data_IF_549941838763
#
_entry.id   IF_549941838763
#
_cell.length_a   1.000
_cell.length_b   1.000
_cell.length_c   1.000
_cell.angle_alpha   90.00
_cell.angle_beta   90.00
_cell.angle_gamma   90.00
#
_symmetry.space_group_name_H-M   'P 1'
#
loop_
_entity.id
_entity.type
_entity.pdbx_description
1 polymer ?
#
# COMPACT_ATOMS: atom_id res chain seq x y z
N UNK A 1 7.55 45.24 -41.68
CA UNK A 1 8.23 43.64 -40.70
C UNK A 1 7.38 43.61 -38.75
N UNK A 2 6.85 42.72 -38.87
CA UNK A 2 6.02 42.56 -37.54
C UNK A 2 5.44 43.23 -36.71
N UNK A 3 4.75 43.87 -36.46
CA UNK A 3 3.67 43.77 -35.32
C UNK A 3 3.43 42.61 -34.40
N UNK A 4 3.47 42.22 -32.78
CA UNK A 4 2.89 41.46 -32.54
C UNK A 4 2.92 42.00 -30.67
N UNK A 5 1.64 42.47 -30.67
CA UNK A 5 1.84 43.08 -29.36
C UNK A 5 1.33 42.46 -27.83
N UNK A 6 2.02 42.36 -27.08
CA UNK A 6 0.94 42.28 -25.47
C UNK A 6 -0.08 41.72 -25.63
N UNK A 7 -0.42 40.91 -24.80
CA UNK A 7 -1.72 40.70 -23.78
C UNK A 7 -1.70 39.23 -23.05
N UNK A 8 -0.68 39.03 -22.10
CA UNK A 8 -0.23 38.24 -20.74
C UNK A 8 -0.85 39.00 -19.70
N UNK A 9 -1.80 38.87 -19.42
CA UNK A 9 -2.19 39.56 -17.65
C UNK A 9 -3.97 39.46 -17.93
N UNK A 10 -4.49 38.49 -17.48
CA UNK A 10 -5.30 38.10 -17.43
C UNK A 10 -6.09 37.06 -16.43
N UNK A 11 -5.27 37.17 -15.73
CA UNK A 11 -5.78 36.62 -14.71
C UNK A 11 -5.30 37.25 -12.80
N UNK A 12 -5.74 38.27 -12.68
CA UNK A 12 -5.85 39.04 -11.53
C UNK A 12 -6.78 39.43 -11.17
N UNK A 13 -8.08 39.84 -12.01
CA UNK A 13 -8.96 40.19 -11.23
C UNK A 13 -10.26 39.25 -10.73
N UNK A 14 -10.00 38.93 -9.44
CA UNK A 14 -11.14 38.17 -8.91
C UNK A 14 -11.25 38.33 -7.12
N UNK A 15 -10.37 40.01 -7.01
CA UNK A 15 -10.52 40.24 -5.55
C UNK A 15 -11.13 41.83 -5.11
N UNK A 16 -12.23 41.78 -6.39
CA UNK A 16 -12.56 43.58 -6.13
C UNK A 16 -14.26 43.28 -5.93
N UNK A 17 -14.56 42.19 -5.28
CA UNK A 17 -16.19 41.75 -5.45
C UNK A 17 -16.55 41.97 -3.71
N UNK A 18 -15.85 42.88 -2.42
CA UNK A 18 -15.87 42.46 -1.25
C UNK A 18 -16.03 43.76 -0.33
N UNK A 19 -16.27 44.74 -1.57
CA UNK A 19 -16.09 45.88 -0.28
C UNK A 19 -17.54 46.80 -0.15
N UNK A 20 -17.92 47.22 0.64
CA UNK A 20 -18.89 48.26 1.14
C UNK A 20 -18.73 49.48 0.14
N UNK A 21 -20.18 50.24 -0.13
CA UNK A 21 -20.15 51.75 -0.84
C UNK A 21 -20.13 52.43 -0.15
N UNK A 22 -19.35 52.92 0.43
CA UNK A 22 -19.66 54.64 1.36
C UNK A 22 -20.03 56.08 0.46
N UNK A 23 -21.09 56.62 0.54
CA UNK A 23 -21.24 57.70 -0.16
C UNK A 23 -21.01 59.00 1.02
N UNK A 24 -20.18 59.75 0.73
CA UNK A 24 -19.64 60.67 1.72
C UNK A 24 -20.60 61.73 1.21
N UNK A 25 -20.80 62.26 2.41
CA UNK A 25 -21.58 63.83 2.41
C UNK A 25 -20.74 65.25 1.61
N UNK A 26 -19.54 64.97 1.26
CA UNK A 26 -18.66 65.72 0.20
C UNK A 26 -18.85 65.31 -1.75
N UNK A 27 -19.27 64.22 -1.49
CA UNK A 27 -19.59 63.83 -2.72
C UNK A 27 -18.82 62.59 -2.90
N UNK A 28 -17.43 62.37 -2.22
CA UNK A 28 -16.85 61.56 -2.41
C UNK A 28 -17.69 60.06 -2.07
N UNK A 29 -16.99 59.16 -3.16
CA UNK A 29 -17.55 57.58 -3.03
C UNK A 29 -16.38 56.62 -2.34
N UNK A 30 -16.22 56.06 -1.48
CA UNK A 30 -15.65 54.71 -0.95
C UNK A 30 -15.91 53.77 -0.69
N UNK A 31 -14.77 52.39 -1.01
CA UNK A 31 -15.13 51.37 -1.12
C UNK A 31 -13.91 50.73 -0.17
N UNK A 32 -14.80 50.03 0.81
CA UNK A 32 -14.33 49.34 2.17
C UNK A 32 -14.95 48.42 2.88
N UNK A 33 -14.84 47.35 3.53
CA UNK A 33 -15.44 46.67 4.48
C UNK A 33 -16.38 47.39 5.75
N UNK A 34 -17.15 47.29 5.88
CA UNK A 34 -17.70 48.02 7.33
C UNK A 34 -17.50 46.99 8.53
N UNK A 35 -16.41 47.24 9.62
CA UNK A 35 -16.11 46.23 10.27
C UNK A 35 -17.32 46.44 11.64
N UNK A 36 -17.47 48.05 12.02
CA UNK A 36 -18.66 48.12 13.27
C UNK A 36 -19.54 49.60 12.42
N UNK A 37 -20.77 49.82 12.59
CA UNK A 37 -21.54 51.21 12.54
C UNK A 37 -22.59 51.48 13.74
N UNK A 38 -22.61 52.68 14.46
CA UNK A 38 -23.29 53.14 15.33
C UNK A 38 -23.52 54.50 15.00
N UNK A 39 -24.59 55.35 15.87
CA UNK A 39 -24.76 56.32 15.49
C UNK A 39 -24.19 57.60 15.55
N UNK A 40 -22.26 57.62 16.35
CA UNK A 40 -21.62 58.41 16.33
C UNK A 40 -20.30 58.37 15.04
N UNK A 41 -20.08 57.20 14.78
CA UNK A 41 -19.17 56.79 13.60
C UNK A 41 -19.39 55.34 13.13
N UNK A 42 -18.89 55.05 12.24
CA UNK A 42 -18.58 53.81 11.63
C UNK A 42 -16.66 53.53 10.66
N UNK A 43 -16.89 52.83 11.29
CA UNK A 43 -15.20 52.10 11.21
C UNK A 43 -15.34 51.05 10.16
N UNK A 44 -14.37 51.10 9.23
CA UNK A 44 -13.67 51.07 7.75
C UNK A 44 -12.82 50.33 7.76
N UNK A 45 -12.79 49.11 7.11
CA UNK A 45 -11.59 48.42 6.77
C UNK A 45 -11.54 48.64 5.12
N UNK A 46 -10.21 49.69 4.55
CA UNK A 46 -10.08 49.72 3.55
C UNK A 46 -8.42 48.83 2.87
N UNK A 47 -9.05 47.66 2.79
CA UNK A 47 -7.96 46.80 2.42
C UNK A 47 -7.70 46.73 0.91
N UNK A 48 -6.69 47.67 0.51
CA UNK A 48 -5.51 47.51 -0.43
C UNK A 48 -4.78 46.53 -0.59
N UNK A 49 -4.85 45.43 -1.60
CA UNK A 49 -3.52 44.08 -1.68
C UNK A 49 -3.51 43.84 -0.60
N UNK A 50 -2.46 43.65 0.04
CA UNK A 50 -2.20 42.89 1.47
C UNK A 50 -1.78 44.06 2.39
N UNK A 51 -1.97 45.12 2.18
CA UNK A 51 -1.93 46.32 3.50
C UNK A 51 -3.72 46.39 3.90
N UNK A 52 -4.35 46.73 4.85
CA UNK A 52 -5.11 47.07 5.56
C UNK A 52 -5.17 48.12 6.94
N UNK A 53 -6.23 49.11 5.77
CA UNK A 53 -6.17 50.53 6.97
C UNK A 53 -7.75 50.29 7.61
N UNK A 54 -7.52 50.46 8.83
CA UNK A 54 -9.06 50.64 9.76
C UNK A 54 -9.08 52.06 9.54
N UNK A 55 -10.11 52.58 9.57
CA UNK A 55 -10.72 54.28 9.93
C UNK A 55 -12.02 54.61 10.29
N UNK A 56 -12.19 55.38 11.55
CA UNK A 56 -13.11 55.37 11.94
C UNK A 56 -13.50 57.30 11.43
N UNK A 57 -14.75 56.67 11.25
CA UNK A 57 -15.59 57.73 9.82
C UNK A 57 -16.97 58.30 10.45
N UNK A 58 -16.88 59.62 10.89
CA UNK A 58 -18.08 60.26 11.66
C UNK A 58 -19.30 59.81 10.97
N UNK A 59 -20.13 59.61 11.51
CA UNK A 59 -21.83 59.44 10.66
C UNK A 59 -22.21 60.62 9.93
N UNK A 60 -22.49 61.59 10.71
CA UNK A 60 -22.12 62.90 9.68
C UNK A 60 -21.82 63.37 8.37
N UNK A 61 -20.59 62.58 8.30
CA UNK A 61 -19.83 62.38 6.82
C UNK A 61 -20.13 61.34 5.91
N UNK A 62 -21.14 60.58 6.31
CA UNK A 62 -21.92 59.19 5.66
C UNK A 62 -23.59 59.65 5.10
N UNK A 63 -23.21 59.95 3.68
CA UNK A 63 -24.41 60.43 3.03
C UNK A 63 -25.48 59.26 2.99
N UNK A 64 -24.96 57.58 2.17
CA UNK A 64 -25.23 57.00 2.12
C UNK A 64 -24.30 55.86 2.23
N UNK A 65 -24.66 54.32 2.98
CA UNK A 65 -24.09 53.29 3.02
C UNK A 65 -24.72 51.95 1.74
N UNK A 66 -23.77 51.72 0.74
CA UNK A 66 -24.65 50.36 -0.18
C UNK A 66 -23.70 49.23 0.85
N UNK A 67 -24.39 48.48 1.58
CA UNK A 67 -23.57 47.32 2.09
C UNK A 67 -23.72 46.46 1.42
N UNK A 68 -22.43 46.14 0.40
CA UNK A 68 -22.53 44.55 -0.53
C UNK A 68 -22.70 43.30 0.57
N UNK A 69 -23.83 42.17 -0.14
CA UNK A 69 -23.70 41.07 0.85
C UNK A 69 -22.48 40.43 0.65
N UNK A 70 -22.18 39.95 2.17
CA UNK A 70 -21.01 39.14 2.37
C UNK A 70 -21.15 37.77 1.36
N UNK A 71 -20.00 36.79 1.36
CA UNK A 71 -20.20 35.45 0.30
C UNK A 71 -21.12 34.59 1.43
N UNK A 72 -20.94 34.83 2.41
CA UNK A 72 -21.62 34.38 3.41
C UNK A 72 -23.18 34.05 3.54
N UNK A 73 -23.38 35.52 3.49
CA UNK A 73 -24.66 36.04 3.67
C UNK A 73 -25.24 35.81 2.05
N UNK A 74 -24.79 35.58 0.94
CA UNK A 74 -25.32 35.54 -0.12
C UNK A 74 -25.18 33.36 -0.15
N UNK A 75 -24.40 32.99 0.08
CA UNK A 75 -24.96 31.66 0.42
C UNK A 75 -26.03 31.26 1.10
N UNK A 76 -26.33 31.90 2.54
CA UNK A 76 -27.41 31.25 2.99
C UNK A 76 -28.44 31.78 2.47
N UNK A 77 -28.71 33.42 2.04
CA UNK A 77 -30.05 33.57 0.93
C UNK A 77 -30.40 32.41 0.29
N UNK A 78 -29.09 31.89 -0.79
CA UNK A 78 -29.22 30.77 -1.85
C UNK A 78 -29.93 29.54 -1.04
N UNK A 79 -29.23 29.20 0.00
CA UNK A 79 -29.39 27.70 1.06
C UNK A 79 -31.12 28.35 1.29
N UNK A 80 -31.74 29.29 2.01
CA UNK A 80 -32.92 29.15 2.16
C UNK A 80 -33.96 29.61 1.23
N UNK A 81 -33.27 29.74 0.27
CA UNK A 81 -34.19 30.11 -1.42
C UNK A 81 -34.37 28.73 -1.94
N UNK A 82 -33.57 27.74 -1.54
CA UNK A 82 -33.27 26.38 -1.96
C UNK A 82 -34.73 25.24 -0.93
N UNK A 83 -34.16 26.01 0.27
CA UNK A 83 -34.74 24.78 1.55
C UNK A 83 -36.04 24.74 1.09
N UNK A 84 -36.94 26.92 0.92
CA UNK A 84 -38.59 26.42 0.55
C UNK A 84 -38.61 25.97 -0.59
N UNK A 85 -37.75 25.66 -1.82
CA UNK A 85 -38.19 24.80 -2.61
C UNK A 85 -38.14 23.64 -2.93
N UNK A 86 -37.52 22.97 -1.95
CA UNK A 86 -37.32 21.41 -1.14
C UNK A 86 -38.74 20.98 -0.76
N UNK A 87 -38.77 21.73 0.07
CA UNK A 87 -40.08 21.98 1.28
C UNK A 87 -41.32 21.58 -0.12
N UNK A 88 -41.48 21.93 -0.83
CA UNK A 88 -41.97 22.15 -1.57
C UNK A 88 -42.51 20.28 -3.04
N UNK A 89 -41.07 20.20 -3.13
CA UNK A 89 -40.51 18.94 -3.96
C UNK A 89 -40.40 17.49 -3.17
N UNK A 90 -40.67 17.42 -2.11
CA UNK A 90 -40.77 16.00 -1.21
C UNK A 90 -39.36 15.69 -1.26
N UNK A 91 -39.29 14.35 -1.07
CA UNK A 91 -38.13 13.40 -1.24
C UNK A 91 -36.93 14.03 -2.04
N UNK A 92 -37.50 14.03 -3.32
CA UNK A 92 -36.39 14.84 -4.31
C UNK A 92 -36.02 16.08 -4.21
N UNK A 93 -36.86 17.14 -3.75
CA UNK A 93 -36.48 18.13 -3.42
C UNK A 93 -35.50 18.33 -2.31
N UNK A 94 -35.66 17.75 -1.10
CA UNK A 94 -34.58 17.58 0.00
C UNK A 94 -33.43 16.91 -0.44
N UNK A 95 -32.98 15.71 -1.42
CA UNK A 95 -32.06 15.65 -2.14
C UNK A 95 -31.21 16.51 -2.89
N UNK A 96 -31.99 16.94 -3.89
CA UNK A 96 -31.40 18.61 -4.33
C UNK A 96 -30.76 19.43 -3.78
N UNK A 97 -31.66 19.43 -2.76
CA UNK A 97 -30.61 20.52 -1.88
C UNK A 97 -29.45 20.18 -1.02
N UNK A 98 -29.62 18.64 -0.52
CA UNK A 98 -28.48 18.17 0.08
C UNK A 98 -27.20 17.83 -0.89
N UNK A 99 -27.48 17.75 -1.98
CA UNK A 99 -26.26 17.69 -3.19
C UNK A 99 -26.13 19.52 -3.35
N UNK A 100 -26.89 20.04 -3.48
CA UNK A 100 -25.65 21.61 -3.05
C UNK A 100 -25.40 22.23 -2.09
N UNK A 101 -25.62 21.57 -0.97
CA UNK A 101 -25.30 21.91 0.46
C UNK A 101 -23.99 21.17 0.51
N UNK A 102 -23.38 20.15 -0.48
CA UNK A 102 -22.52 18.82 -0.03
C UNK A 102 -21.32 19.65 -0.78
N UNK A 103 -22.04 20.43 -2.24
CA UNK A 103 -20.41 20.99 -3.00
C UNK A 103 -20.11 22.12 -2.02
N UNK A 104 -20.75 23.08 -1.10
CA UNK A 104 -20.21 24.08 -0.45
C UNK A 104 -19.59 23.34 1.11
N UNK A 105 -18.44 23.58 1.02
CA UNK A 105 -17.16 23.55 2.33
C UNK A 105 -17.94 23.56 3.91
N UNK A 106 -18.33 24.76 3.84
CA UNK A 106 -19.39 25.18 5.30
C UNK A 106 -20.82 24.98 5.26
N UNK A 107 -21.49 24.18 4.27
CA UNK A 107 -22.90 23.69 4.19
C UNK A 107 -22.87 21.70 4.67
N UNK A 108 -21.96 21.36 5.26
CA UNK A 108 -21.42 19.67 5.01
C UNK A 108 -22.74 19.33 6.47
N UNK A 109 -22.81 20.11 7.30
CA UNK A 109 -23.98 19.19 8.38
C UNK A 109 -25.54 19.71 7.50
N UNK A 110 -25.79 20.70 6.85
CA UNK A 110 -26.65 20.70 6.40
C UNK A 110 -27.12 20.39 5.57
N UNK A 111 -25.93 19.88 4.47
CA UNK A 111 -26.56 18.55 3.28
C UNK A 111 -26.77 17.20 4.18
N UNK A 112 -26.43 17.26 5.45
CA UNK A 112 -27.00 15.51 6.27
C UNK A 112 -28.34 16.06 6.64
N UNK A 113 -28.49 16.82 7.20
CA UNK A 113 -30.07 17.36 7.16
C UNK A 113 -30.80 17.26 6.34
N UNK A 114 -30.72 17.60 5.42
CA UNK A 114 -31.56 17.57 3.97
C UNK A 114 -31.55 15.87 3.34
N UNK A 115 -30.89 15.60 3.50
CA UNK A 115 -30.91 13.92 3.48
C UNK A 115 -31.42 12.98 4.25
N UNK A 116 -31.44 13.42 5.83
CA UNK A 116 -32.41 12.94 6.51
C UNK A 116 -33.92 13.31 6.62
N UNK A 117 -33.99 14.53 5.75
CA UNK A 117 -35.37 15.05 5.40
C UNK A 117 -35.57 14.04 4.59
N UNK A 118 -34.76 14.14 3.58
CA UNK A 118 -35.37 13.18 1.73
C UNK A 118 -35.88 11.63 2.20
N UNK A 119 -35.31 11.10 3.95
CA UNK A 119 -35.83 9.52 3.97
C UNK A 119 -36.48 9.61 4.73
N UNK A 120 -37.32 10.78 5.79
CA UNK A 120 -38.43 10.76 6.17
C UNK A 120 -39.78 10.91 5.27
N UNK A 121 -39.67 11.72 4.06
CA UNK A 121 -40.72 11.93 2.93
C UNK A 121 -40.51 10.91 2.31
N UNK A 122 -39.64 9.85 1.87
CA UNK A 122 -38.82 8.60 1.28
C UNK A 122 -38.11 7.85 2.27
N UNK A 123 -39.01 6.86 3.06
CA UNK A 123 -37.93 6.24 3.45
C UNK A 123 -37.09 4.95 2.56
N UNK A 124 -37.49 5.04 1.01
CA UNK A 124 -36.99 3.99 0.77
C UNK A 124 -35.93 4.43 -0.53
N UNK A 125 -35.49 5.99 -0.63
CA UNK A 125 -35.38 7.11 -1.22
C UNK A 125 -33.51 6.59 -1.74
N UNK A 126 -33.31 5.95 -2.85
CA UNK A 126 -31.71 5.30 -3.07
C UNK A 126 -30.94 6.37 -2.53
N UNK A 127 -30.70 7.24 -3.11
CA UNK A 127 -29.75 8.52 -3.40
C UNK A 127 -29.38 9.06 -1.99
N UNK A 128 -30.24 9.80 -1.08
CA UNK A 128 -30.34 9.91 0.37
C UNK A 128 -29.70 9.13 1.01
N UNK A 129 -30.29 8.23 1.13
CA UNK A 129 -29.81 6.73 1.91
C UNK A 129 -28.26 6.57 1.55
N UNK A 130 -27.92 6.39 0.54
CA UNK A 130 -26.30 6.38 0.36
C UNK A 130 -25.29 7.93 0.49
N UNK A 131 -26.21 8.66 0.58
CA UNK A 131 -25.60 9.81 0.74
C UNK A 131 -25.30 9.99 2.26
N UNK A 132 -25.92 9.22 3.14
CA UNK A 132 -26.46 9.25 4.58
C UNK A 132 -25.39 8.20 5.24
N UNK A 133 -24.79 7.39 3.72
CA UNK A 133 -23.87 5.93 4.38
C UNK A 133 -24.18 5.06 4.56
N UNK A 134 -25.95 4.71 4.31
CA UNK A 134 -26.30 3.38 4.03
C UNK A 134 -26.06 2.45 3.49
N UNK A 135 -26.11 1.22 2.83
CA UNK A 135 -25.93 0.46 1.92
C UNK A 135 -27.30 -0.43 1.71
N UNK A 136 -28.00 -1.07 0.74
CA UNK A 136 -29.14 -1.77 0.72
C UNK A 136 -28.66 -3.17 0.41
N UNK A 137 -28.76 -4.19 1.27
CA UNK A 137 -28.98 -5.55 1.08
C UNK A 137 -30.00 -6.36 1.75
N UNK A 138 -30.36 -7.40 1.06
CA UNK A 138 -31.23 -8.27 0.84
C UNK A 138 -33.14 -7.41 0.97
N UNK A 139 -33.27 -6.35 0.37
CA UNK A 139 -34.01 -5.25 0.28
C UNK A 139 -34.23 -4.35 1.79
N UNK A 140 -33.00 -4.43 2.54
CA UNK A 140 -32.75 -4.30 3.96
C UNK A 140 -32.43 -2.70 3.83
N UNK A 141 -32.21 -1.66 4.07
CA UNK A 141 -31.15 -0.48 4.47
C UNK A 141 -30.61 -0.55 5.46
N UNK A 142 -29.13 -0.47 5.82
CA UNK A 142 -28.47 -0.99 6.98
C UNK A 142 -27.28 -0.61 6.49
N UNK A 143 -26.66 -0.21 8.11
CA UNK A 143 -25.01 0.68 7.86
C UNK A 143 -24.21 -0.36 7.60
N UNK A 144 -23.33 0.09 6.53
CA UNK A 144 -22.06 -0.74 5.91
C UNK A 144 -21.10 -1.80 7.03
N UNK A 145 -21.12 -1.83 8.46
CA UNK A 145 -20.87 -2.53 9.55
C UNK A 145 -21.78 -3.64 9.47
N UNK A 146 -23.08 -3.29 9.33
CA UNK A 146 -24.36 -4.35 9.61
C UNK A 146 -24.31 -5.60 8.33
N UNK A 147 -24.11 -4.47 7.38
CA UNK A 147 -24.14 -5.06 6.15
C UNK A 147 -23.02 -5.82 6.03
N UNK A 148 -21.48 -5.74 6.51
CA UNK A 148 -20.37 -6.65 6.56
C UNK A 148 -21.00 -7.80 7.20
N UNK A 149 -21.50 -7.72 8.68
CA UNK A 149 -21.90 -8.67 9.63
C UNK A 149 -22.94 -9.85 8.83
N UNK A 150 -23.65 -9.60 8.04
CA UNK A 150 -24.45 -10.79 7.90
C UNK A 150 -23.92 -11.32 6.32
N UNK A 151 -23.13 -10.63 5.89
CA UNK A 151 -21.93 -11.08 4.35
C UNK A 151 -21.12 -12.13 4.64
N UNK A 152 -20.54 -11.48 5.89
CA UNK A 152 -19.03 -12.25 6.48
C UNK A 152 -19.63 -12.09 7.92
N UNK A 153 -20.40 -13.34 8.74
CA UNK A 153 -20.49 -13.86 9.69
C UNK A 153 -18.99 -14.34 10.12
N UNK A 154 -18.64 -13.59 11.20
CA UNK A 154 -16.92 -14.02 11.89
C UNK A 154 -16.09 -13.58 11.35
N UNK A 155 -15.70 -12.35 10.37
CA UNK A 155 -15.29 -11.80 9.65
C UNK A 155 -14.59 -10.81 10.82
N UNK A 156 -13.72 -11.28 11.41
CA UNK A 156 -12.99 -9.99 12.49
C UNK A 156 -12.98 -10.51 13.84
N UNK A 157 -13.56 -12.35 13.62
CA UNK A 157 -13.54 -13.17 15.38
C UNK A 157 -12.31 -13.22 15.41
N UNK A 158 -11.16 -12.62 15.90
CA UNK A 158 -9.59 -12.58 16.57
C UNK A 158 -10.27 -13.88 17.59
N UNK A 159 -11.05 -14.47 17.88
CA UNK A 159 -11.24 -15.63 19.00
C UNK A 159 -10.87 -17.30 18.54
N UNK A 160 -11.71 -17.26 16.91
CA UNK A 160 -10.94 -18.32 15.95
C UNK A 160 -9.96 -17.99 15.96
N UNK A 161 -9.53 -16.99 15.18
CA UNK A 161 -8.08 -17.32 14.70
C UNK A 161 -7.10 -17.58 15.91
N UNK A 162 -7.04 -16.88 16.90
CA UNK A 162 -6.15 -16.97 18.20
C UNK A 162 -6.21 -18.45 18.12
N UNK A 163 -6.86 -19.29 18.46
CA UNK A 163 -7.60 -20.78 18.65
C UNK A 163 -6.75 -21.48 17.79
N UNK A 164 -6.71 -20.92 16.28
CA UNK A 164 -5.64 -21.45 15.68
C UNK A 164 -4.52 -21.56 15.51
N UNK A 165 -4.02 -20.63 16.04
CA UNK A 165 -3.12 -20.22 16.15
C UNK A 165 -2.12 -21.11 17.33
N UNK A 166 -2.68 -21.08 18.22
CA UNK A 166 -2.41 -22.09 19.34
C UNK A 166 -2.69 -23.31 18.93
N UNK A 167 -3.47 -23.51 17.91
CA UNK A 167 -3.71 -25.52 17.71
C UNK A 167 -1.94 -25.57 16.79
N UNK A 168 -1.86 -24.34 15.90
CA UNK A 168 -1.08 -24.75 14.87
C UNK A 168 0.32 -24.73 15.95
N UNK A 169 0.11 -23.92 16.71
CA UNK A 169 2.18 -24.16 17.60
C UNK A 169 2.17 -25.22 18.14
N UNK A 170 0.81 -25.90 19.23
CA UNK A 170 1.07 -26.94 19.55
C UNK A 170 1.47 -28.50 18.52
N UNK A 171 0.59 -28.46 17.18
CA UNK A 171 1.01 -29.23 16.33
C UNK A 171 2.41 -28.97 15.67
N UNK A 172 3.29 -28.08 15.59
CA UNK A 172 4.33 -27.46 15.54
C UNK A 172 5.41 -28.13 16.57
N UNK A 173 5.06 -28.50 17.50
CA UNK A 173 5.56 -28.24 18.59
C UNK A 173 5.93 -30.32 18.98
N UNK A 174 4.52 -31.05 18.76
CA UNK A 174 4.75 -32.10 18.43
C UNK A 174 5.41 -32.56 17.03
N UNK A 175 5.25 -32.45 16.12
CA UNK A 175 6.22 -32.37 14.93
C UNK A 175 7.71 -31.99 15.32
N UNK A 176 7.99 -31.00 16.38
CA UNK A 176 9.71 -30.91 16.46
C UNK A 176 9.86 -32.24 17.04
N UNK A 177 9.25 -32.57 18.83
CA UNK A 177 9.81 -33.78 19.58
C UNK A 177 9.46 -34.93 18.42
N UNK A 178 8.62 -35.21 17.54
CA UNK A 178 8.42 -36.24 16.70
C UNK A 178 9.78 -36.39 15.51
N UNK A 179 10.45 -35.07 15.57
CA UNK A 179 11.92 -35.19 14.37
C UNK A 179 12.84 -35.29 15.07
N UNK A 180 12.81 -34.66 16.03
CA UNK A 180 13.89 -35.23 17.18
C UNK A 180 14.13 -36.65 17.61
N UNK A 181 13.21 -37.22 18.05
CA UNK A 181 12.86 -38.62 18.59
C UNK A 181 13.51 -39.61 16.72
N UNK A 182 12.92 -39.12 15.65
CA UNK A 182 13.04 -39.82 14.65
C UNK A 182 14.62 -39.15 14.28
N UNK A 183 15.16 -38.45 14.44
CA UNK A 183 16.86 -37.88 13.93
C UNK A 183 17.86 -38.75 15.36
N UNK A 184 17.21 -38.91 16.12
CA UNK A 184 17.65 -39.90 17.51
C UNK A 184 17.95 -41.31 17.25
N UNK A 185 17.12 -41.66 16.76
CA UNK A 185 16.44 -43.15 15.99
C UNK A 185 17.75 -43.64 14.86
N UNK A 186 17.88 -42.32 13.89
CA UNK A 186 18.72 -42.44 12.78
C UNK A 186 20.26 -42.51 13.10
N UNK A 187 20.24 -41.63 13.82
CA UNK A 187 21.69 -41.62 14.93
C UNK A 187 22.12 -42.78 15.33
N UNK A 188 21.15 -43.55 16.30
CA UNK A 188 21.75 -44.91 16.38
C UNK A 188 21.57 -45.76 15.40
N UNK A 189 20.72 -45.77 14.70
CA UNK A 189 21.00 -46.85 13.23
C UNK A 189 22.25 -46.51 12.37
N UNK A 190 22.89 -45.57 12.75
CA UNK A 190 24.12 -44.95 11.60
C UNK A 190 25.08 -45.83 12.46
N UNK A 191 25.07 -45.76 13.82
CA UNK A 191 26.12 -46.03 14.64
C UNK A 191 26.01 -47.70 14.97
N UNK A 192 24.57 -48.37 14.29
CA UNK A 192 24.56 -49.62 14.64
C UNK A 192 25.34 -50.42 13.15
N UNK A 193 24.62 -49.23 12.30
CA UNK A 193 25.39 -49.52 10.27
C UNK A 193 27.07 -49.88 10.66
N UNK A 194 27.76 -48.69 11.22
CA UNK A 194 28.76 -48.57 11.70
C UNK A 194 29.88 -49.78 12.30
N UNK A 195 28.98 -50.22 13.48
CA UNK A 195 29.60 -51.16 14.11
C UNK A 195 29.76 -52.92 13.59
N UNK A 196 28.45 -52.40 12.92
CA UNK A 196 28.39 -54.10 12.11
C UNK A 196 29.17 -53.97 10.71
N UNK A 197 29.96 -52.66 10.43
CA UNK A 197 30.91 -52.52 9.39
C UNK A 197 32.50 -52.97 9.66
N UNK A 198 32.22 -52.30 10.99
CA UNK A 198 33.60 -52.97 11.44
C UNK A 198 33.72 -54.53 12.20
N UNK A 199 33.22 -55.16 12.65
CA UNK A 199 32.36 -56.46 12.48
C UNK A 199 32.93 -57.22 11.30
N UNK A 200 32.05 -56.80 10.11
CA UNK A 200 32.36 -57.60 9.14
C UNK A 200 33.68 -57.08 8.40
N UNK A 201 34.23 -56.34 8.47
CA UNK A 201 36.25 -56.34 8.25
C UNK A 201 36.75 -56.75 8.98
N UNK A 202 36.67 -56.64 10.63
CA UNK A 202 37.18 -57.59 11.61
C UNK A 202 36.97 -59.25 10.76
N UNK A 203 36.02 -59.71 10.67
CA UNK A 203 35.63 -61.50 9.99
C UNK A 203 36.12 -61.89 8.97
N UNK A 204 36.13 -60.78 8.07
CA UNK A 204 36.87 -60.83 6.31
C UNK A 204 38.37 -60.60 6.90
N UNK A 205 39.08 -60.11 7.81
CA UNK A 205 40.55 -60.06 8.34
C UNK A 205 40.81 -61.53 8.91
N UNK A 206 39.86 -62.12 9.56
CA UNK A 206 40.05 -63.67 9.95
C UNK A 206 39.91 -64.80 9.15
N UNK A 207 38.97 -64.55 8.07
CA UNK A 207 38.56 -65.19 7.23
C UNK A 207 39.57 -64.96 5.86
N UNK A 208 40.48 -64.14 5.90
CA UNK A 208 41.53 -64.23 4.67
C UNK A 208 42.54 -65.29 4.99
N UNK A 209 42.72 -65.32 3.78
CA UNK A 209 43.56 -67.31 3.55
C UNK A 209 44.64 -66.94 3.12
N UNK A 210 46.12 -66.18 3.58
CA UNK A 210 47.56 -65.23 3.19
C UNK A 210 47.47 -66.09 2.21
N UNK A 211 48.49 -65.00 1.32
CA UNK A 211 48.58 -65.68 0.27
C UNK A 211 49.36 -67.01 -0.26
N UNK A 212 49.55 -67.85 -0.98
CA UNK A 212 50.22 -69.23 -1.33
C UNK A 212 51.48 -68.83 -0.93
N UNK A 213 52.52 -69.09 -0.31
CA UNK A 213 53.94 -69.09 -0.56
C UNK A 213 54.52 -68.69 -1.95
N UNK A 214 55.43 -67.99 -2.25
CA UNK A 214 56.37 -67.47 -3.70
C UNK A 214 56.43 -69.18 -4.22
N UNK A 215 56.04 -69.42 -5.36
CA UNK A 215 56.75 -70.56 -6.05
C UNK A 215 57.89 -70.96 -6.28
N UNK A 216 58.56 -71.78 -5.48
CA UNK A 216 60.13 -72.17 -5.11
C UNK A 216 61.10 -71.74 -6.82
N UNK A 217 61.83 -71.19 -6.58
CA UNK A 217 62.79 -70.66 -7.66
C UNK A 217 63.11 -71.76 -8.90
N UNK A 218 62.22 -71.56 -9.95
CA UNK A 218 62.50 -72.47 -10.58
C UNK A 218 64.06 -72.53 -11.48
N UNK A 219 64.85 -73.13 -10.90
CA UNK A 219 65.97 -73.70 -11.28
C UNK A 219 65.98 -74.16 -12.87
N UNK A 220 66.10 -72.99 -13.78
CA UNK A 220 66.03 -73.83 -15.22
C UNK A 220 67.65 -74.04 -15.24
N UNK A 221 67.75 -75.37 -15.65
CA UNK A 221 68.87 -76.24 -15.54
C UNK A 221 69.52 -75.74 -16.80
N UNK A 222 70.43 -73.99 -17.12
CA UNK A 222 70.72 -74.17 -18.31
C UNK A 222 71.77 -74.68 -19.05
N UNK A 223 72.02 -75.80 -19.43
CA UNK A 223 73.03 -76.91 -20.10
C UNK A 223 74.10 -76.12 -21.02
N UNK A 224 75.63 -75.89 -20.71
CA UNK A 224 76.26 -75.02 -20.90
C UNK A 224 77.05 -76.06 -22.24
N UNK A 225 76.34 -75.66 -23.30
CA UNK A 225 76.68 -75.88 -24.99
C UNK A 225 77.86 -75.30 -25.09
N UNK A 226 78.80 -75.62 -24.93
CA UNK A 226 80.26 -74.81 -25.30
C UNK A 226 80.32 -75.17 -26.88
N UNK A 227 79.71 -73.98 -27.49
CA UNK A 227 80.26 -74.52 -29.37
C UNK A 227 81.20 -73.88 -29.80
N UNK A 228 82.10 -74.46 -30.35
CA UNK A 228 82.96 -73.99 -31.12
C UNK A 228 82.69 -73.04 -32.21
N UNK A 229 83.82 -72.02 -31.74
CA UNK A 229 83.47 -70.62 -32.97
C UNK A 229 83.60 -71.25 -34.55
N UNK A 230 82.91 -70.42 -35.05
CA UNK A 230 82.52 -70.03 -36.07
C UNK A 230 82.66 -68.72 -36.53
N UNK A 231 83.18 -68.07 -37.53
CA UNK A 231 83.28 -66.47 -37.23
C UNK A 231 82.63 -65.56 -37.54
N UNK A 232 82.64 -64.35 -37.82
CA UNK A 232 82.18 -63.25 -37.73
C UNK A 232 81.36 -62.74 -39.27
N UNK A 233 80.32 -62.27 -38.94
CA UNK A 233 79.98 -61.39 -40.20
C UNK A 233 79.03 -60.41 -39.81
N UNK A 234 79.44 -58.86 -39.84
CA UNK A 234 78.60 -57.95 -39.55
C UNK A 234 77.77 -57.92 -39.69
N UNK A 235 76.52 -56.80 -39.49
CA UNK A 235 76.20 -55.68 -39.93
C UNK A 235 75.01 -54.86 -38.71
N UNK A 236 75.49 -54.06 -38.78
CA UNK A 236 74.51 -52.65 -38.19
C UNK A 236 73.15 -52.71 -38.20
N UNK A 237 72.52 -52.18 -37.82
CA UNK A 237 71.46 -51.04 -37.61
C UNK A 237 69.77 -51.77 -36.62
N UNK A 238 70.06 -50.57 -35.48
CA UNK A 238 69.10 -49.60 -35.67
C UNK A 238 67.84 -49.76 -34.83
N UNK A 239 67.66 -49.11 -33.55
CA UNK A 239 66.97 -47.54 -33.86
C UNK A 239 65.60 -47.84 -33.26
N UNK A 240 65.11 -46.75 -32.53
CA UNK A 240 63.94 -46.53 -31.67
C UNK A 240 63.53 -47.22 -30.81
N UNK A 241 62.87 -46.78 -29.30
CA UNK A 241 61.88 -45.09 -29.52
C UNK A 241 60.74 -45.34 -28.77
N UNK A 242 60.44 -45.22 -27.67
CA UNK A 242 58.92 -44.26 -26.96
C UNK A 242 58.27 -45.62 -26.53
N UNK A 243 57.52 -45.63 -25.88
CA UNK A 243 56.97 -43.96 -25.01
C UNK A 243 55.84 -44.60 -24.08
N UNK A 244 55.31 -44.45 -23.43
CA UNK A 244 53.44 -44.32 -23.03
C UNK A 244 53.16 -44.73 -21.47
N UNK A 245 53.39 -43.44 -20.54
CA UNK A 245 51.84 -43.24 -19.70
C UNK A 245 50.67 -43.13 -20.23
N UNK A 246 49.78 -43.54 -19.56
CA UNK A 246 48.46 -43.04 -19.71
C UNK A 246 47.75 -42.49 -18.56
N UNK A 247 47.13 -41.21 -18.76
CA UNK A 247 45.95 -40.39 -17.90
C UNK A 247 44.99 -41.14 -17.73
N UNK A 248 44.74 -40.33 -17.23
CA UNK A 248 42.51 -40.30 -16.83
C UNK A 248 42.20 -41.81 -16.56
N UNK A 249 40.99 -41.60 -15.14
CA UNK A 249 40.58 -39.98 -14.78
C UNK A 249 40.18 -39.54 -13.45
#
# INVERSE_FOLDING_TARGET
MRSITTILCAALLAVQAQADVLHMADGTVRQGRIVSADEKEVVVDFGVGSMSIVTRIPREQIARIEKKASPQETLMSGYVARRARAERGGADGWVALGVWCQQQRVLKTKALEAFRQAVLFDPNHKRARAALGYVKLDDRWMMPQQAMAVLAPGFGDVSEFKARQVAAARDAEVARAEALEAQAKLKKLEAQVDELETQNREMRRRLAVPPPPPPPPRIIYRPFIIYKDRPHGHKESGKKDKDGEPKSK
#
